data_IF_924426725912
#
_entry.id   IF_924426725912
#
_cell.length_a   1.000
_cell.length_b   1.000
_cell.length_c   1.000
_cell.angle_alpha   90.00
_cell.angle_beta   90.00
_cell.angle_gamma   90.00
#
_symmetry.space_group_name_H-M   'P 1'
#
loop_
_entity.id
_entity.type
_entity.pdbx_description
1 polymer ?
#
# COMPACT_ATOMS: atom_id res chain seq x y z
N UNK A 1 -27.06 -12.25 -16.04
CA UNK A 1 -27.65 -12.82 -17.34
C UNK A 1 -27.07 -12.15 -18.64
N UNK A 2 -27.17 -11.25 -18.45
CA UNK A 2 -27.03 -10.61 -19.86
C UNK A 2 -25.26 -10.35 -20.29
N UNK A 3 -24.93 -10.74 -18.96
CA UNK A 3 -23.25 -11.00 -19.25
C UNK A 3 -23.09 -12.26 -19.56
N UNK A 4 -23.51 -13.21 -18.79
CA UNK A 4 -22.92 -14.08 -19.36
C UNK A 4 -23.97 -14.96 -20.69
N UNK A 5 -24.29 -14.34 -21.39
CA UNK A 5 -25.21 -14.11 -22.40
C UNK A 5 -23.96 -13.96 -23.32
N UNK A 6 -23.60 -12.22 -23.24
CA UNK A 6 -22.94 -12.21 -24.14
C UNK A 6 -21.27 -12.85 -24.23
N UNK A 7 -20.81 -13.85 -23.48
CA UNK A 7 -19.72 -14.26 -23.26
C UNK A 7 -20.22 -15.80 -24.08
N UNK A 8 -21.81 -15.88 -24.60
CA UNK A 8 -22.21 -17.49 -25.04
C UNK A 8 -22.67 -18.53 -23.83
N UNK A 9 -22.42 -18.52 -22.73
CA UNK A 9 -23.28 -19.31 -21.69
C UNK A 9 -24.15 -18.96 -21.53
N UNK A 10 -25.35 -19.83 -22.02
CA UNK A 10 -27.04 -19.47 -21.82
C UNK A 10 -27.26 -20.56 -20.92
N UNK A 11 -26.89 -19.75 -19.57
CA UNK A 11 -27.55 -20.28 -18.21
C UNK A 11 -28.59 -19.67 -17.65
N UNK A 12 -29.78 -20.56 -17.49
CA UNK A 12 -31.31 -20.31 -17.37
C UNK A 12 -31.24 -19.32 -15.91
N UNK A 13 -31.88 -18.39 -15.74
CA UNK A 13 -31.82 -17.23 -14.68
C UNK A 13 -32.18 -18.10 -13.57
N UNK A 14 -32.74 -18.96 -13.21
CA UNK A 14 -33.28 -19.62 -11.81
C UNK A 14 -32.13 -20.59 -11.65
N UNK A 15 -31.42 -20.51 -12.58
CA UNK A 15 -29.89 -21.59 -12.04
C UNK A 15 -28.92 -20.45 -11.59
N UNK A 16 -29.15 -18.45 -11.34
CA UNK A 16 -28.28 -17.76 -10.94
C UNK A 16 -28.54 -17.69 -9.86
N UNK A 17 -27.66 -18.07 -8.78
CA UNK A 17 -27.99 -17.58 -7.34
C UNK A 17 -27.51 -17.04 -6.54
N UNK A 18 -27.90 -15.91 -6.32
CA UNK A 18 -26.66 -14.38 -5.79
C UNK A 18 -26.76 -15.08 -4.11
N UNK A 19 -25.78 -14.92 -3.17
CA UNK A 19 -25.77 -14.85 -1.96
C UNK A 19 -25.64 -13.27 -1.68
N UNK A 20 -25.86 -12.85 -0.67
CA UNK A 20 -26.41 -12.06 -0.35
C UNK A 20 -24.71 -11.30 0.21
N UNK A 21 -23.93 -12.29 0.96
CA UNK A 21 -23.15 -12.27 1.58
C UNK A 21 -21.78 -12.89 0.42
N UNK A 22 -20.64 -12.43 0.16
CA UNK A 22 -19.57 -12.76 -0.48
C UNK A 22 -18.35 -13.56 -0.11
N UNK A 23 -18.55 -13.76 1.34
CA UNK A 23 -17.95 -14.32 2.56
C UNK A 23 -17.15 -16.01 2.04
N UNK A 24 -16.41 -16.17 2.38
CA UNK A 24 -15.78 -17.92 2.33
C UNK A 24 -16.76 -18.56 3.10
N UNK A 25 -17.07 -18.08 3.72
CA UNK A 25 -18.27 -19.04 4.87
C UNK A 25 -19.48 -19.28 3.87
N UNK A 26 -19.94 -17.76 3.84
CA UNK A 26 -21.37 -18.00 3.15
C UNK A 26 -21.38 -19.27 2.01
N UNK A 27 -20.36 -19.10 1.33
CA UNK A 27 -19.96 -20.27 0.25
C UNK A 27 -20.21 -21.17 0.62
N UNK A 28 -19.64 -21.59 1.53
CA UNK A 28 -19.20 -23.19 1.88
C UNK A 28 -20.82 -23.29 2.91
N UNK A 29 -21.52 -22.21 3.29
CA UNK A 29 -22.50 -23.04 3.76
C UNK A 29 -23.68 -23.04 3.39
N UNK A 30 -23.54 -22.25 1.83
CA UNK A 30 -24.58 -22.68 0.78
C UNK A 30 -24.15 -24.61 0.29
N UNK A 31 -22.87 -24.31 0.08
CA UNK A 31 -22.80 -25.89 -0.21
C UNK A 31 -23.19 -27.13 1.10
N UNK A 32 -23.07 -26.89 2.40
CA UNK A 32 -23.60 -27.72 2.92
C UNK A 32 -25.30 -27.62 3.11
N UNK A 33 -25.85 -27.02 3.01
CA UNK A 33 -27.12 -26.80 2.95
C UNK A 33 -27.76 -27.37 1.82
N UNK A 34 -26.94 -27.56 0.29
CA UNK A 34 -27.40 -28.59 -1.19
C UNK A 34 -27.20 -30.27 -0.70
N UNK A 35 -26.30 -30.04 -0.01
CA UNK A 35 -25.72 -31.85 0.63
C UNK A 35 -27.04 -32.24 1.36
N UNK A 36 -27.65 -31.15 2.19
CA UNK A 36 -28.49 -31.47 3.30
C UNK A 36 -30.02 -31.67 1.80
N UNK A 37 -30.22 -30.91 1.02
CA UNK A 37 -31.04 -31.13 0.15
C UNK A 37 -30.86 -32.54 -0.59
N UNK A 38 -29.68 -33.48 -0.72
CA UNK A 38 -29.61 -34.50 -1.01
C UNK A 38 -28.75 -34.78 -2.38
N UNK A 39 -28.39 -33.62 -2.55
CA UNK A 39 -26.96 -33.51 -3.81
C UNK A 39 -25.71 -33.89 -3.41
N UNK A 40 -25.07 -34.58 -4.20
CA UNK A 40 -23.62 -35.61 -3.66
C UNK A 40 -22.81 -35.38 -4.54
N UNK A 41 -22.99 -34.89 -5.30
CA UNK A 41 -21.75 -34.53 -6.38
C UNK A 41 -21.75 -33.05 -6.73
N UNK A 42 -20.57 -32.95 -6.38
CA UNK A 42 -20.09 -31.11 -6.72
C UNK A 42 -18.94 -30.85 -7.09
N UNK A 43 -19.08 -29.62 -7.95
CA UNK A 43 -17.85 -28.77 -8.98
C UNK A 43 -17.69 -27.44 -8.41
N UNK A 44 -17.37 -26.94 -7.70
CA UNK A 44 -16.54 -25.47 -7.29
C UNK A 44 -15.89 -24.81 -8.15
N UNK A 45 -15.85 -23.81 -8.77
CA UNK A 45 -14.26 -22.87 -9.40
C UNK A 45 -14.85 -21.40 -8.62
N UNK A 46 -13.55 -21.04 -8.20
CA UNK A 46 -13.90 -19.59 -7.85
C UNK A 46 -12.32 -19.10 -7.96
N UNK A 47 -11.98 -17.73 -7.98
CA UNK A 47 -10.44 -17.10 -8.58
C UNK A 47 -9.49 -16.83 -7.39
N UNK A 48 -10.28 -16.80 -5.67
CA UNK A 48 -10.24 -16.71 -4.42
C UNK A 48 -9.96 -17.69 -4.13
N UNK A 49 -8.32 -18.01 -3.65
CA UNK A 49 -7.67 -18.82 -3.26
C UNK A 49 -8.41 -19.38 -1.80
N UNK A 50 -8.71 -18.37 -0.70
CA UNK A 50 -9.89 -18.46 0.52
C UNK A 50 -11.28 -18.80 -0.09
N UNK A 51 -12.10 -18.91 -0.58
CA UNK A 51 -13.01 -19.35 -1.24
C UNK A 51 -13.03 -21.02 -1.56
N UNK A 52 -11.88 -21.33 -2.20
CA UNK A 52 -11.59 -22.27 -2.25
C UNK A 52 -10.97 -23.26 -1.58
N UNK A 53 -10.62 -22.66 -0.76
CA UNK A 53 -9.62 -23.36 0.24
C UNK A 53 -10.86 -23.77 1.53
N UNK A 54 -11.91 -22.80 1.84
CA UNK A 54 -13.21 -22.64 3.07
C UNK A 54 -14.18 -23.80 2.20
N UNK A 55 -14.60 -23.42 0.82
CA UNK A 55 -15.09 -24.60 0.34
C UNK A 55 -14.84 -25.79 0.19
N UNK A 56 -13.60 -26.24 -0.02
CA UNK A 56 -12.86 -27.91 -0.01
C UNK A 56 -13.06 -28.06 1.46
N UNK A 57 -12.74 -27.72 2.36
CA UNK A 57 -12.44 -27.86 4.17
C UNK A 57 -13.73 -28.57 4.00
N UNK A 58 -14.93 -28.06 4.01
CA UNK A 58 -16.00 -28.16 4.20
C UNK A 58 -16.69 -29.52 3.55
N UNK A 59 -16.27 -29.16 2.20
CA UNK A 59 -16.62 -30.73 1.15
C UNK A 59 -15.85 -31.71 1.67
N UNK A 60 -14.23 -32.21 2.11
CA UNK A 60 -13.66 -32.80 2.73
C UNK A 60 -14.32 -33.46 3.73
N UNK A 61 -15.40 -33.02 4.85
CA UNK A 61 -15.83 -33.21 5.76
C UNK A 61 -17.00 -33.95 5.39
N UNK A 62 -17.98 -33.85 4.33
CA UNK A 62 -19.00 -34.63 4.04
C UNK A 62 -18.69 -35.52 3.04
N UNK A 63 -20.16 -36.62 3.04
CA UNK A 63 -19.68 -37.88 2.28
C UNK A 63 -20.23 -37.79 0.96
N UNK A 64 -19.54 -36.53 0.53
CA UNK A 64 -20.16 -36.34 -1.36
C UNK A 64 -18.64 -36.63 -2.16
N UNK A 65 -19.06 -36.50 -3.29
CA UNK A 65 -18.04 -36.19 -4.61
C UNK A 65 -18.03 -34.68 -4.98
N UNK A 66 -16.78 -34.35 -4.64
CA UNK A 66 -16.25 -33.25 -4.93
C UNK A 66 -15.06 -32.87 -5.90
N UNK A 67 -15.42 -31.96 -6.60
CA UNK A 67 -13.94 -31.20 -7.45
C UNK A 67 -14.37 -30.15 -7.22
N UNK A 68 -12.97 -29.14 -6.71
CA UNK A 68 -12.42 -27.93 -6.08
C UNK A 68 -11.28 -27.32 -6.91
N UNK A 69 -11.70 -26.33 -7.82
CA UNK A 69 -10.90 -25.99 -8.31
C UNK A 69 -10.67 -24.36 -8.14
N UNK A 70 -9.66 -23.65 -7.77
CA UNK A 70 -9.27 -22.17 -7.65
C UNK A 70 -9.17 -22.20 -9.65
N UNK A 71 -10.58 -21.32 -10.21
CA UNK A 71 -10.57 -20.64 -11.31
C UNK A 71 -9.22 -20.06 -11.33
N UNK A 72 -8.23 -20.22 -11.55
CA UNK A 72 -7.32 -18.92 -12.44
C UNK A 72 -7.55 -19.13 -13.58
N UNK A 73 -8.68 -18.38 -13.94
CA UNK A 73 -8.33 -17.25 -14.82
C UNK A 73 -8.12 -16.30 -14.62
N UNK A 74 -6.80 -16.26 -15.08
CA UNK A 74 -5.39 -15.45 -14.80
C UNK A 74 -5.96 -14.08 -14.37
N UNK A 75 -6.03 -13.20 -12.85
CA UNK A 75 -5.68 -12.42 -13.22
C UNK A 75 -5.13 -11.44 -13.98
N UNK A 76 -3.78 -12.22 -13.88
CA UNK A 76 -2.70 -11.54 -14.46
C UNK A 76 -2.99 -11.39 -16.19
N UNK A 77 -3.65 -12.59 -16.63
CA UNK A 77 -3.99 -12.50 -18.35
C UNK A 77 -5.08 -11.37 -18.32
N UNK A 78 -5.98 -11.80 -17.66
CA UNK A 78 -7.27 -10.49 -17.73
C UNK A 78 -6.77 -8.89 -17.43
N UNK A 79 -5.80 -8.56 -16.21
CA UNK A 79 -5.53 -7.37 -16.14
C UNK A 79 -4.19 -6.96 -17.32
N UNK A 80 -3.52 -7.78 -17.73
CA UNK A 80 -2.68 -7.91 -19.04
C UNK A 80 -3.71 -7.63 -20.38
N UNK A 81 -4.38 -8.25 -20.68
CA UNK A 81 -5.13 -7.86 -21.54
C UNK A 81 -6.18 -6.84 -21.54
N UNK A 82 -6.54 -6.15 -20.70
CA UNK A 82 -7.59 -4.88 -20.51
C UNK A 82 -6.36 -4.05 -20.49
N UNK A 83 -4.90 -3.59 -20.10
CA UNK A 83 -4.23 -2.89 -20.29
C UNK A 83 -3.85 -2.86 -21.38
N UNK A 84 -3.69 -3.73 -22.01
CA UNK A 84 -3.56 -4.09 -23.94
C UNK A 84 -4.73 -3.44 -24.28
N UNK A 85 -5.45 -3.50 -24.04
CA UNK A 85 -7.22 -2.81 -25.12
C UNK A 85 -6.84 -1.56 -24.71
N UNK A 86 -6.70 -0.61 -23.73
CA UNK A 86 -6.32 0.71 -22.88
C UNK A 86 -5.42 0.90 -24.19
N UNK A 87 -3.95 0.72 -24.00
CA UNK A 87 -2.94 1.04 -24.96
C UNK A 87 -3.55 1.30 -26.41
N UNK A 88 -4.20 -0.22 -26.37
CA UNK A 88 -4.02 0.07 -28.32
C UNK A 88 -5.42 1.39 -28.06
N UNK A 89 -6.50 1.51 -28.02
CA UNK A 89 -7.40 2.52 -27.95
C UNK A 89 -6.52 3.82 -27.24
N UNK A 90 -5.46 4.42 -27.05
CA UNK A 90 -5.08 5.48 -26.40
C UNK A 90 -4.03 5.76 -27.85
N UNK A 91 -3.31 4.49 -27.90
CA UNK A 91 -1.85 5.01 -28.86
C UNK A 91 -2.15 4.13 -30.21
N UNK A 92 -3.02 3.64 -30.37
CA UNK A 92 -3.17 2.32 -32.19
C UNK A 92 -2.22 1.56 -31.91
N UNK A 93 -1.55 1.19 -30.65
CA UNK A 93 -0.51 -0.39 -30.70
C UNK A 93 -1.09 -1.10 -29.87
N UNK A 94 -1.27 -2.23 -31.09
CA UNK A 94 -2.06 -3.63 -30.77
C UNK A 94 -1.04 -4.35 -29.81
N UNK A 95 -2.02 -5.35 -29.35
CA UNK A 95 -1.03 -6.16 -28.10
C UNK A 95 0.23 -7.23 -28.43
N UNK A 96 0.23 -7.58 -29.69
CA UNK A 96 1.15 -8.64 -30.28
C UNK A 96 1.83 -7.72 -31.21
N UNK A 97 1.70 -6.33 -31.57
CA UNK A 97 2.82 -5.99 -32.16
C UNK A 97 4.63 -5.38 -31.34
N UNK A 98 5.47 -5.84 -31.95
CA UNK A 98 6.59 -5.21 -31.68
C UNK A 98 7.41 -3.86 -31.86
N UNK A 99 7.71 -3.59 -30.98
CA UNK A 99 8.47 -2.63 -30.46
C UNK A 99 9.36 -2.03 -31.76
N UNK A 100 9.55 -2.59 -32.57
CA UNK A 100 10.30 -1.45 -33.80
C UNK A 100 9.33 -1.07 -34.22
N UNK A 101 7.90 -1.80 -35.05
CA UNK A 101 7.05 -1.95 -35.61
C UNK A 101 6.49 -0.54 -35.11
N UNK A 102 6.26 -0.28 -33.89
CA UNK A 102 5.30 0.66 -33.05
C UNK A 102 6.44 1.67 -33.46
N UNK A 103 7.70 1.70 -33.02
CA UNK A 103 8.53 2.92 -33.11
C UNK A 103 8.49 3.53 -34.53
N UNK A 104 8.34 2.68 -35.71
CA UNK A 104 8.41 3.09 -36.98
C UNK A 104 7.05 4.14 -37.55
N UNK A 105 5.76 3.44 -36.53
CA UNK A 105 4.78 3.83 -36.88
C UNK A 105 3.94 5.58 -35.93
N UNK A 106 4.73 5.30 -35.01
CA UNK A 106 4.79 6.62 -33.96
C UNK A 106 5.97 7.91 -34.12
N UNK A 107 7.08 7.83 -35.34
CA UNK A 107 7.67 8.56 -35.92
C UNK A 107 6.97 9.00 -37.18
N UNK A 108 6.14 8.02 -38.03
CA UNK A 108 5.32 8.86 -38.89
C UNK A 108 4.62 9.82 -38.85
N UNK A 109 3.83 9.95 -37.45
CA UNK A 109 2.84 10.92 -36.72
C UNK A 109 3.51 11.86 -35.96
N UNK A 110 4.28 12.79 -36.53
CA UNK A 110 4.97 13.85 -36.10
C UNK A 110 4.52 15.14 -35.29
N UNK A 111 3.25 15.11 -35.79
CA UNK A 111 2.36 16.64 -35.71
C UNK A 111 1.90 16.56 -34.01
N UNK A 112 2.04 15.96 -32.85
CA UNK A 112 1.51 16.47 -31.78
C UNK A 112 2.53 15.82 -30.84
N UNK A 113 3.79 15.53 -31.43
CA UNK A 113 4.63 15.29 -30.65
C UNK A 113 5.38 16.93 -29.47
N UNK A 114 5.18 17.86 -30.52
CA UNK A 114 5.59 19.20 -29.59
C UNK A 114 5.30 20.11 -28.05
N UNK A 115 4.31 19.32 -27.73
CA UNK A 115 3.51 19.61 -26.53
C UNK A 115 4.03 19.12 -25.68
N UNK A 116 3.77 17.53 -26.22
CA UNK A 116 3.96 16.24 -24.98
C UNK A 116 5.51 16.47 -25.00
N UNK A 117 6.28 16.42 -25.96
CA UNK A 117 8.09 16.38 -25.82
C UNK A 117 8.46 17.90 -24.73
N UNK A 118 7.47 18.74 -24.80
CA UNK A 118 8.09 20.13 -23.64
C UNK A 118 7.16 19.96 -22.76
N UNK A 119 6.38 19.13 -22.16
CA UNK A 119 5.77 18.40 -21.17
C UNK A 119 6.68 17.62 -20.20
N UNK A 120 6.96 16.54 -21.41
CA UNK A 120 8.36 15.31 -20.56
C UNK A 120 9.26 16.14 -20.60
N UNK A 121 9.61 17.18 -21.21
CA UNK A 121 11.36 17.51 -20.48
C UNK A 121 11.40 17.92 -19.06
N UNK A 122 10.34 18.59 -18.43
CA UNK A 122 9.38 19.55 -17.17
C UNK A 122 9.26 17.95 -16.12
N UNK A 123 9.37 17.38 -17.13
CA UNK A 123 8.83 16.12 -15.68
C UNK A 123 10.07 15.03 -15.18
N UNK A 124 10.32 16.00 -14.40
CA UNK A 124 11.49 15.53 -13.79
C UNK A 124 11.64 14.66 -12.19
N UNK A 125 10.73 14.68 -11.49
CA UNK A 125 10.37 14.29 -10.46
C UNK A 125 8.43 13.94 -10.22
N UNK A 126 8.39 12.77 -9.82
CA UNK A 126 6.44 12.46 -9.15
C UNK A 126 7.16 11.97 -7.87
N UNK A 127 6.21 11.89 -6.91
CA UNK A 127 6.62 11.96 -5.46
C UNK A 127 4.97 11.16 -4.46
N UNK A 128 3.88 10.93 -5.47
CA UNK A 128 2.84 10.79 -4.29
C UNK A 128 1.78 9.73 -5.45
N UNK A 129 0.52 9.21 -4.79
CA UNK A 129 -0.13 9.12 -5.28
C UNK A 129 -1.18 9.76 -6.29
N UNK A 130 -1.08 11.04 -5.87
CA UNK A 130 -1.46 12.53 -6.89
C UNK A 130 -0.49 12.32 -8.14
N UNK A 131 0.54 12.40 -8.11
CA UNK A 131 1.49 12.41 -8.97
C UNK A 131 1.10 11.09 -9.85
N UNK A 132 1.21 9.99 -9.32
CA UNK A 132 0.27 8.85 -10.21
C UNK A 132 -0.25 8.85 -11.01
N UNK A 133 -1.61 9.50 -10.46
CA UNK A 133 -2.63 9.75 -10.96
C UNK A 133 -2.91 10.51 -12.11
N UNK A 134 -1.90 11.57 -11.75
CA UNK A 134 -1.87 12.76 -12.94
C UNK A 134 -1.19 11.96 -14.52
N UNK A 135 -0.06 11.25 -14.12
CA UNK A 135 0.40 10.40 -14.93
C UNK A 135 -0.48 9.46 -15.78
N UNK A 136 -1.36 8.86 -15.10
CA UNK A 136 -2.16 7.37 -15.09
C UNK A 136 -3.33 7.88 -16.39
N UNK A 137 -3.70 9.46 -16.13
CA UNK A 137 -5.00 10.05 -16.49
C UNK A 137 -4.61 10.28 -18.42
N UNK A 138 -2.93 10.34 -18.70
CA UNK A 138 -2.55 10.13 -20.08
C UNK A 138 -3.09 9.40 -20.66
N UNK A 139 -2.63 7.68 -19.82
CA UNK A 139 -2.89 6.20 -20.39
C UNK A 139 -4.37 6.27 -20.88
N UNK A 140 -5.58 6.53 -19.50
CA UNK A 140 -7.30 6.61 -19.68
C UNK A 140 -7.54 7.09 -21.09
N UNK A 141 -7.38 8.77 -20.74
CA UNK A 141 -7.67 9.38 -21.83
C UNK A 141 -8.83 10.28 -21.03
N UNK A 142 -9.95 10.83 -21.87
CA UNK A 142 -11.21 12.39 -21.90
C UNK A 142 -12.81 11.69 -22.23
N UNK A 143 -13.51 11.56 -22.07
CA UNK A 143 -14.53 11.39 -22.75
C UNK A 143 -15.41 10.17 -21.80
N UNK A 144 -16.22 9.51 -22.54
CA UNK A 144 -16.88 8.22 -21.83
C UNK A 144 -16.16 6.83 -22.20
N UNK A 145 -15.04 6.86 -23.09
CA UNK A 145 -14.08 5.80 -22.87
C UNK A 145 -13.21 5.78 -21.73
N UNK A 146 -12.57 6.99 -21.66
CA UNK A 146 -12.23 7.98 -20.64
C UNK A 146 -12.50 7.35 -18.99
N UNK A 147 -13.75 7.35 -19.10
CA UNK A 147 -14.77 7.14 -17.49
C UNK A 147 -14.23 6.40 -17.80
N UNK A 148 -14.21 4.53 -18.31
CA UNK A 148 -14.25 3.40 -18.36
C UNK A 148 -12.87 3.02 -17.64
N UNK A 149 -11.98 3.62 -18.32
CA UNK A 149 -10.95 3.78 -18.35
C UNK A 149 -10.24 3.91 -16.98
N UNK A 150 -11.12 5.19 -16.76
CA UNK A 150 -10.68 5.72 -15.55
C UNK A 150 -10.92 5.11 -14.11
N UNK A 151 -12.41 4.38 -14.52
CA UNK A 151 -12.94 3.42 -13.55
C UNK A 151 -11.82 2.30 -13.43
N UNK A 152 -11.14 1.61 -13.94
CA UNK A 152 -10.66 0.55 -14.30
C UNK A 152 -9.18 0.71 -13.17
N UNK A 153 -8.82 1.95 -13.86
CA UNK A 153 -7.45 2.08 -13.00
C UNK A 153 -7.74 2.39 -11.62
N UNK A 154 -9.10 3.23 -11.22
CA UNK A 154 -9.75 3.26 -10.06
C UNK A 154 -9.17 1.58 -9.37
N UNK A 155 -10.27 1.12 -9.71
CA UNK A 155 -10.62 -0.14 -9.04
C UNK A 155 -9.73 -1.15 -9.09
N UNK A 156 -8.21 -1.40 -10.18
CA UNK A 156 -7.05 -2.14 -9.71
C UNK A 156 -5.95 -1.48 -9.65
N UNK A 157 -5.91 -0.26 -9.23
CA UNK A 157 -4.66 0.66 -8.09
C UNK A 157 -4.94 1.15 -7.76
N UNK A 158 -5.67 2.19 -7.21
CA UNK A 158 -6.38 3.36 -6.63
C UNK A 158 -6.95 2.20 -5.19
N UNK A 159 -7.91 1.43 -5.73
CA UNK A 159 -8.85 1.26 -4.54
C UNK A 159 -7.91 0.35 -3.67
N UNK A 160 -7.40 -0.77 -4.47
CA UNK A 160 -6.14 -1.74 -3.38
C UNK A 160 -5.19 -0.91 -2.91
N UNK A 161 -4.44 0.22 -3.53
CA UNK A 161 -3.39 0.88 -2.36
C UNK A 161 -4.18 2.00 -1.38
N UNK A 162 -5.35 2.39 -1.47
CA UNK A 162 -6.04 3.06 -0.64
C UNK A 162 -6.53 2.17 0.53
N UNK A 163 -6.94 0.73 0.36
CA UNK A 163 -7.51 -0.23 1.07
C UNK A 163 -6.12 -0.38 2.00
N UNK A 164 -5.43 -1.05 1.53
CA UNK A 164 -3.71 -0.98 2.35
C UNK A 164 -3.35 0.20 2.89
N UNK A 165 -3.43 1.67 2.80
CA UNK A 165 -3.02 2.85 3.85
C UNK A 165 -3.76 2.83 4.72
N UNK A 166 -5.39 2.69 4.72
CA UNK A 166 -6.20 2.88 5.70
C UNK A 166 -5.64 1.70 6.84
N UNK A 167 -5.51 0.36 6.43
CA UNK A 167 -5.37 -0.79 6.68
C UNK A 167 -3.75 -0.29 7.90
N UNK A 168 -2.81 0.26 7.05
CA UNK A 168 -1.43 1.15 7.62
C UNK A 168 -2.07 1.54 9.01
N UNK A 169 -2.70 2.57 8.73
CA UNK A 169 -3.03 3.88 9.24
C UNK A 169 -3.83 3.03 10.35
N UNK A 170 -4.30 2.72 10.40
CA UNK A 170 -5.49 1.32 11.58
C UNK A 170 -4.51 0.76 12.64
N UNK A 171 -3.61 0.19 11.97
CA UNK A 171 -2.19 -0.84 12.72
C UNK A 171 -1.52 0.24 13.11
N UNK A 172 -0.83 1.37 12.97
CA UNK A 172 -0.50 2.36 13.72
C UNK A 172 -1.15 3.23 14.93
N UNK A 173 -2.54 3.38 14.79
CA UNK A 173 -3.30 3.98 15.69
C UNK A 173 -3.57 2.94 16.52
N UNK A 174 -3.48 1.63 16.59
CA UNK A 174 -3.93 0.51 17.38
C UNK A 174 -2.80 0.64 18.25
N UNK A 175 -1.23 0.48 17.44
CA UNK A 175 0.05 0.33 18.30
C UNK A 175 1.00 1.57 19.11
N UNK A 176 -0.19 3.03 18.78
CA UNK A 176 -0.01 4.66 19.35
C UNK A 176 -0.33 3.70 20.49
N UNK A 177 -2.22 3.38 20.58
CA UNK A 177 -2.21 2.99 21.31
C UNK A 177 -2.26 1.92 22.65
N UNK A 178 -1.48 1.16 22.13
CA UNK A 178 -1.02 0.06 22.71
C UNK A 178 -0.17 0.53 23.62
N UNK A 179 0.95 1.01 22.87
CA UNK A 179 2.10 2.12 23.50
C UNK A 179 1.85 2.78 24.79
N UNK A 180 0.52 3.87 24.47
CA UNK A 180 0.28 4.54 25.47
C UNK A 180 -0.42 3.53 26.62
N UNK A 181 -0.86 3.09 26.87
CA UNK A 181 -1.73 2.39 27.42
C UNK A 181 -0.82 0.97 28.29
N UNK A 182 0.42 0.60 27.59
CA UNK A 182 1.79 0.36 28.29
C UNK A 182 2.53 1.24 29.19
N UNK A 183 2.74 2.18 28.36
CA UNK A 183 3.37 3.24 29.12
C UNK A 183 2.35 4.07 30.80
N UNK A 184 1.02 4.02 30.23
CA UNK A 184 0.11 4.12 31.75
C UNK A 184 -0.07 3.12 32.93
N UNK A 185 0.48 1.51 32.60
CA UNK A 185 0.91 0.63 33.33
C UNK A 185 1.91 1.11 34.60
N UNK A 186 2.98 2.14 33.55
CA UNK A 186 3.85 2.02 35.02
C UNK A 186 3.59 3.63 35.54
N UNK A 187 3.39 3.69 37.22
CA UNK A 187 3.30 5.04 37.93
C UNK A 187 4.43 6.02 37.26
N UNK A 188 5.59 5.58 37.01
CA UNK A 188 6.25 6.49 37.13
C UNK A 188 6.12 6.85 35.86
N UNK A 189 6.18 6.21 34.87
CA UNK A 189 6.08 6.92 33.14
C UNK A 189 4.79 7.23 32.91
N UNK A 190 3.36 7.37 33.76
CA UNK A 190 2.72 7.89 33.18
C UNK A 190 2.87 9.46 32.87
N UNK A 191 1.87 10.20 32.42
CA UNK A 191 2.02 11.67 31.87
C UNK A 191 1.11 12.45 33.40
N UNK A 192 1.88 13.51 33.75
CA UNK A 192 1.76 14.43 34.60
C UNK A 192 1.02 15.69 34.40
N UNK A 193 0.10 16.32 34.70
CA UNK A 193 -0.74 17.20 35.16
C UNK A 193 0.80 18.12 35.47
N UNK A 194 1.44 19.22 35.23
CA UNK A 194 2.19 20.44 35.40
C UNK A 194 1.56 21.09 36.07
N UNK A 195 2.26 22.40 36.61
CA UNK A 195 1.66 23.56 37.26
C UNK A 195 1.04 24.45 36.44
N UNK A 196 1.22 24.15 35.10
CA UNK A 196 0.12 25.08 33.94
C UNK A 196 -0.67 24.07 33.28
N UNK A 197 -1.11 23.36 33.78
CA UNK A 197 -1.99 22.39 33.20
C UNK A 197 -1.31 21.55 32.27
N UNK A 198 -0.60 21.71 31.33
CA UNK A 198 0.03 21.00 30.36
C UNK A 198 0.69 19.31 30.95
N UNK A 199 0.15 18.72 30.20
CA UNK A 199 0.56 17.12 30.35
C UNK A 199 2.30 17.38 30.46
N UNK A 200 3.31 16.91 30.80
CA UNK A 200 4.48 16.24 31.10
C UNK A 200 4.89 15.01 30.77
N UNK A 201 5.89 14.32 29.63
CA UNK A 201 6.24 12.66 29.44
C UNK A 201 7.34 12.76 30.37
N UNK A 202 7.54 11.72 31.55
CA UNK A 202 8.10 11.40 31.95
C UNK A 202 9.23 10.80 31.04
N UNK A 203 9.43 10.46 30.01
CA UNK A 203 9.74 9.70 29.41
C UNK A 203 10.91 10.86 28.71
N UNK A 204 10.87 11.88 28.79
CA UNK A 204 11.54 12.85 28.39
C UNK A 204 12.59 13.64 29.46
N UNK A 205 12.38 13.16 30.38
CA UNK A 205 13.37 13.58 31.74
C UNK A 205 14.44 13.11 31.54
N UNK A 206 15.63 14.12 31.93
CA UNK A 206 17.08 13.28 32.27
C UNK A 206 16.85 12.04 33.20
N UNK A 207 17.61 11.44 32.68
CA UNK A 207 17.58 9.48 33.28
C UNK A 207 18.89 10.08 34.19
N UNK A 208 19.89 11.03 34.64
CA UNK A 208 20.66 10.92 35.06
C UNK A 208 22.56 10.75 35.16
N UNK A 209 22.67 10.42 33.45
CA UNK A 209 23.34 10.28 32.25
C UNK A 209 23.63 11.04 31.62
N UNK A 210 24.79 11.47 31.20
CA UNK A 210 25.36 12.44 31.00
C UNK A 210 24.14 13.41 29.98
N UNK A 211 23.68 14.01 28.73
CA UNK A 211 22.48 14.65 28.24
C UNK A 211 21.48 13.79 27.53
N UNK A 212 21.24 12.73 27.88
CA UNK A 212 20.33 11.81 27.76
C UNK A 212 18.79 11.85 28.78
N UNK A 213 17.71 11.87 27.84
CA UNK A 213 16.63 11.60 28.06
C UNK A 213 16.41 10.26 28.76
N UNK A 214 15.12 9.34 29.38
CA UNK A 214 14.98 8.16 29.66
C UNK A 214 14.30 7.89 28.58
N UNK A 215 13.73 8.06 27.59
CA UNK A 215 13.49 8.02 26.15
C UNK A 215 14.64 7.26 25.65
N UNK A 216 15.69 8.25 25.52
CA UNK A 216 17.02 7.57 24.66
C UNK A 216 17.99 6.72 25.34
N UNK A 217 17.62 6.55 26.66
CA UNK A 217 18.29 5.61 27.36
C UNK A 217 17.51 4.14 27.56
N UNK A 218 16.09 4.48 27.02
CA UNK A 218 15.22 2.83 26.91
C UNK A 218 15.96 2.08 25.24
N UNK A 219 16.12 3.41 24.60
CA UNK A 219 16.26 3.19 23.02
C UNK A 219 18.05 2.25 23.34
N UNK A 220 18.53 2.76 23.94
CA UNK A 220 20.18 2.64 23.63
C UNK A 220 20.15 0.95 24.47
N UNK A 221 19.40 0.63 25.24
CA UNK A 221 19.45 -0.68 26.16
C UNK A 221 18.37 -1.58 24.92
N UNK A 222 17.92 -1.49 24.22
CA UNK A 222 17.07 -1.44 23.16
C UNK A 222 17.71 -2.35 22.53
N UNK A 223 18.86 -1.34 21.69
CA UNK A 223 19.64 -1.52 20.94
C UNK A 223 20.74 -2.37 21.09
N UNK A 224 21.62 -2.25 22.12
CA UNK A 224 22.21 -2.99 22.97
C UNK A 224 22.43 -4.63 23.55
N UNK A 225 20.96 -4.80 23.70
CA UNK A 225 20.38 -5.84 23.57
C UNK A 225 20.27 -6.75 22.95
N UNK A 226 20.25 -6.35 21.67
CA UNK A 226 20.12 -6.47 20.34
C UNK A 226 21.42 -6.98 19.74
N UNK A 227 22.57 -6.47 20.37
CA UNK A 227 24.14 -6.08 19.60
C UNK A 227 24.23 -5.30 18.70
N UNK A 228 23.43 -3.89 18.26
CA UNK A 228 23.64 -3.36 17.26
C UNK A 228 24.58 -1.97 17.61
N UNK A 229 25.17 -1.64 16.73
CA UNK A 229 26.46 -0.30 17.13
C UNK A 229 25.19 1.00 16.76
N UNK A 230 25.30 2.03 17.87
CA UNK A 230 24.81 2.80 17.99
C UNK A 230 25.67 4.25 17.33
N UNK A 231 25.20 4.99 16.53
CA UNK A 231 26.30 5.80 15.46
C UNK A 231 26.58 6.89 16.82
N UNK A 232 27.98 6.99 16.60
CA UNK A 232 28.07 8.45 17.84
C UNK A 232 28.74 8.22 19.37
N UNK A 233 28.15 7.16 19.49
CA UNK A 233 28.36 6.54 20.89
C UNK A 233 29.75 6.10 21.44
N UNK A 234 29.71 6.48 22.68
CA UNK A 234 30.67 5.38 23.06
C UNK A 234 30.45 4.42 23.76
N UNK A 235 31.60 3.06 24.00
CA UNK A 235 31.17 2.18 25.16
C UNK A 235 31.04 2.31 26.13
N UNK A 236 31.69 3.53 26.99
CA UNK A 236 31.36 3.73 28.55
C UNK A 236 29.92 4.69 28.29
N UNK A 237 29.49 5.14 27.83
CA UNK A 237 27.64 5.99 27.51
C UNK A 237 26.81 4.56 27.54
N UNK A 238 26.91 3.75 26.58
CA UNK A 238 26.29 3.23 26.02
C UNK A 238 26.57 1.83 27.77
N UNK A 239 27.19 1.67 28.18
CA UNK A 239 26.89 0.81 29.26
C UNK A 239 26.35 1.32 30.54
N UNK A 240 26.56 2.72 31.02
CA UNK A 240 26.02 3.87 31.89
C UNK A 240 24.84 3.99 31.47
N UNK A 241 24.03 4.06 30.09
CA UNK A 241 22.74 4.05 30.20
C UNK A 241 21.95 2.76 30.20
N UNK A 242 22.61 1.48 29.81
CA UNK A 242 22.06 0.26 29.90
C UNK A 242 22.61 0.08 31.87
N UNK A 243 23.29 0.55 32.10
CA UNK A 243 23.13 -0.08 33.78
C UNK A 243 21.69 1.14 34.45
N UNK A 244 21.72 2.04 34.33
CA UNK A 244 20.76 3.22 34.55
C UNK A 244 19.01 2.48 34.26
N UNK A 245 19.39 2.06 33.19
CA UNK A 245 18.09 1.47 32.72
C UNK A 245 17.63 0.27 33.54
N UNK A 246 18.84 -0.76 34.13
CA UNK A 246 18.59 -2.17 34.53
C UNK A 246 18.40 -2.07 35.97
N UNK A 247 18.98 -0.92 36.53
CA UNK A 247 18.95 -0.46 38.18
C UNK A 247 17.20 -0.06 38.32
N UNK A 248 16.53 0.65 36.74
CA UNK A 248 15.45 1.43 37.03
C UNK A 248 13.99 0.05 37.12
N UNK A 249 13.88 -0.65 38.24
CA UNK A 249 12.93 -1.01 37.53
C UNK A 249 11.84 -1.08 36.86
N UNK A 250 10.89 0.04 37.32
CA UNK A 250 10.06 0.50 36.46
C UNK A 250 10.25 0.76 34.28
N UNK A 251 11.50 1.01 34.39
CA UNK A 251 12.17 1.36 33.42
C UNK A 251 12.44 0.44 32.40
N UNK A 252 12.95 -0.64 32.96
CA UNK A 252 13.34 -2.16 32.44
C UNK A 252 12.51 -2.78 32.10
N UNK A 253 11.09 -2.76 33.39
CA UNK A 253 10.10 -3.96 32.72
C UNK A 253 9.24 -3.30 31.52
N UNK A 254 9.36 -2.03 31.60
CA UNK A 254 8.33 -0.84 30.14
C UNK A 254 9.53 -1.66 29.06
N UNK A 255 10.92 -1.40 28.95
CA UNK A 255 11.70 -1.70 28.32
C UNK A 255 11.48 -3.28 27.29
N UNK A 256 11.60 -4.21 28.48
CA UNK A 256 11.12 -5.41 28.14
C UNK A 256 10.01 -6.14 27.83
N UNK A 257 9.13 -5.26 28.00
CA UNK A 257 7.45 -4.90 27.53
C UNK A 257 7.10 -4.41 25.87
N UNK A 258 8.12 -3.22 25.71
CA UNK A 258 8.01 -3.05 24.40
C UNK A 258 8.52 -4.25 23.31
N UNK A 259 9.87 -5.13 23.99
CA UNK A 259 10.65 -6.52 22.76
C UNK A 259 9.00 -7.03 22.64
N UNK A 260 8.31 -7.63 23.97
CA UNK A 260 7.18 -8.17 23.99
C UNK A 260 6.13 -8.09 22.68
N UNK A 261 5.76 -6.81 22.85
CA UNK A 261 4.69 -5.90 21.89
C UNK A 261 5.31 -6.49 20.18
N UNK A 262 6.50 -5.72 20.36
CA UNK A 262 6.86 -6.36 18.88
C UNK A 262 7.38 -7.65 18.14
N UNK A 263 6.45 -8.68 18.44
CA UNK A 263 6.08 -10.21 18.59
C UNK A 263 7.03 -11.11 17.35
N UNK A 264 7.12 -10.46 16.60
CA UNK A 264 8.09 -11.00 14.99
C UNK A 264 8.99 -10.01 14.45
N UNK A 265 9.81 -8.87 15.33
CA UNK A 265 10.62 -8.53 15.02
C UNK A 265 11.39 -7.65 15.45
N UNK A 266 12.76 -7.60 14.75
CA UNK A 266 13.92 -6.57 15.61
C UNK A 266 13.33 -5.44 15.95
N UNK A 267 14.11 -4.32 17.08
CA UNK A 267 13.52 -3.21 17.77
C UNK A 267 14.52 -2.26 16.40
N UNK A 268 13.64 -1.43 15.89
CA UNK A 268 14.42 -0.87 14.57
C UNK A 268 15.98 -0.41 14.85
N UNK A 269 16.75 -0.47 13.67
CA UNK A 269 18.23 -0.19 13.99
C UNK A 269 18.71 1.32 14.31
N UNK A 270 18.95 1.68 14.72
CA UNK A 270 19.74 3.31 14.92
C UNK A 270 19.76 4.07 13.73
N UNK A 271 19.56 5.07 13.03
CA UNK A 271 20.10 5.74 12.67
C UNK A 271 20.70 6.82 12.78
N UNK A 272 21.65 7.24 12.09
CA UNK A 272 22.80 8.44 12.58
C UNK A 272 22.21 10.02 13.15
N UNK A 273 20.68 10.06 13.01
CA UNK A 273 20.25 11.09 13.69
C UNK A 273 18.84 10.38 15.00
N UNK A 274 19.51 9.24 15.38
CA UNK A 274 19.09 9.05 16.30
C UNK A 274 18.39 9.59 17.87
N UNK A 275 18.82 10.42 17.97
CA UNK A 275 18.81 11.83 19.09
C UNK A 275 17.50 12.24 19.25
N UNK A 276 17.15 12.43 17.77
CA UNK A 276 15.69 13.05 17.74
C UNK A 276 14.55 12.26 17.56
N UNK A 277 14.75 11.12 17.31
CA UNK A 277 13.41 10.22 17.59
C UNK A 277 13.21 9.65 18.84
N UNK A 278 11.81 8.92 19.21
CA UNK A 278 11.91 8.40 20.29
C UNK A 278 11.15 7.04 20.51
N UNK A 279 10.74 6.42 21.39
CA UNK A 279 10.44 4.99 21.43
C UNK A 279 9.49 4.52 20.30
N UNK A 280 8.15 5.86 20.67
CA UNK A 280 6.93 6.10 19.64
C UNK A 280 7.50 5.70 18.35
N UNK A 281 7.99 6.59 17.89
CA UNK A 281 8.84 6.79 16.65
C UNK A 281 9.30 5.59 15.70
N UNK A 282 10.05 4.81 16.77
CA UNK A 282 10.60 4.01 16.17
C UNK A 282 9.83 2.36 16.05
N UNK A 283 8.96 2.33 16.91
CA UNK A 283 7.87 1.34 16.97
C UNK A 283 6.95 1.35 15.68
N UNK A 284 6.20 2.56 15.68
CA UNK A 284 5.63 3.37 14.60
C UNK A 284 6.52 2.67 13.40
N UNK A 285 7.84 3.65 13.11
CA UNK A 285 8.33 3.51 11.95
C UNK A 285 9.05 2.04 11.41
N UNK A 286 8.93 0.79 12.33
CA UNK A 286 8.96 -0.21 12.01
C UNK A 286 8.38 -1.09 11.55
N UNK A 287 6.95 -0.94 12.40
CA UNK A 287 5.67 -1.32 11.51
C UNK A 287 5.38 -0.41 10.01
N UNK A 288 5.91 0.78 9.25
CA UNK A 288 5.61 1.17 8.21
C UNK A 288 6.46 0.21 7.21
N UNK A 289 8.12 -0.38 7.29
CA UNK A 289 8.40 -1.68 6.93
C UNK A 289 7.60 -3.04 6.51
N UNK A 290 7.78 -3.20 7.53
CA UNK A 290 7.17 -4.53 7.92
C UNK A 290 5.48 -4.42 7.33
N UNK A 291 4.82 -4.16 7.82
CA UNK A 291 3.25 -3.94 7.30
C UNK A 291 3.08 -3.62 5.96
N UNK A 292 3.77 -2.71 5.69
CA UNK A 292 3.80 -1.95 4.09
C UNK A 292 3.69 -2.94 3.27
N UNK A 293 4.58 -4.10 3.41
CA UNK A 293 4.96 -5.14 2.92
C UNK A 293 3.65 -5.67 2.01
N UNK A 294 3.45 -6.37 3.66
CA UNK A 294 2.10 -7.61 3.06
C UNK A 294 0.86 -7.17 2.78
N UNK A 295 0.03 -5.77 3.08
CA UNK A 295 -0.84 -5.23 2.87
C UNK A 295 -1.17 -4.44 1.53
N UNK A 296 0.24 -4.14 1.03
CA UNK A 296 0.23 -4.25 -0.60
C UNK A 296 0.33 -5.27 -1.20
N UNK A 297 0.53 -5.94 -0.85
CA UNK A 297 0.78 -7.42 -1.96
C UNK A 297 -0.14 -7.33 -3.04
N UNK A 298 -1.59 -7.13 -2.79
CA UNK A 298 -2.66 -7.54 -3.95
C UNK A 298 -2.19 -5.90 -4.86
N UNK A 299 -1.93 -4.90 -4.62
CA UNK A 299 -1.80 -3.49 -5.34
C UNK A 299 -0.14 -3.79 -5.92
N UNK A 300 0.68 -4.64 -5.12
CA UNK A 300 1.93 -4.63 -5.75
C UNK A 300 1.94 -5.60 -7.13
N UNK A 301 1.39 -6.78 -7.05
CA UNK A 301 0.73 -8.11 -8.09
C UNK A 301 0.27 -7.35 -9.34
N UNK A 302 -1.03 -6.13 -8.98
CA UNK A 302 -1.71 -5.76 -10.07
C UNK A 302 -0.75 -4.95 -10.82
N UNK A 303 0.29 -3.75 -10.16
CA UNK A 303 1.14 -3.46 -10.61
C UNK A 303 2.00 -3.61 -11.41
N UNK A 304 2.35 -4.94 -11.03
CA UNK A 304 3.71 -5.82 -11.60
C UNK A 304 2.90 -6.37 -12.98
N UNK A 305 1.42 -6.65 -12.81
CA UNK A 305 0.66 -7.29 -13.94
C UNK A 305 1.15 -6.02 -14.84
N UNK A 306 0.09 -5.26 -14.87
CA UNK A 306 -0.51 -4.00 -15.81
C UNK A 306 0.95 -3.02 -15.82
N UNK A 307 1.76 -2.94 -15.43
CA UNK A 307 3.18 -2.32 -15.61
C UNK A 307 4.10 -3.47 -15.64
N UNK A 308 3.78 -4.18 -16.90
CA UNK A 308 4.62 -5.67 -17.09
C UNK A 308 5.67 -5.01 -17.72
N UNK A 309 7.12 -4.98 -18.42
CA UNK A 309 7.99 -4.82 -18.98
C UNK A 309 7.73 -4.83 -20.45
N UNK A 310 6.82 -5.64 -20.68
CA UNK A 310 6.25 -5.22 -22.53
C UNK A 310 5.24 -4.15 -22.13
N UNK A 311 4.56 -3.77 -21.44
CA UNK A 311 3.58 -2.72 -21.37
C UNK A 311 4.43 -1.93 -20.56
N UNK A 312 5.05 -1.63 -20.48
CA UNK A 312 6.08 -0.43 -19.75
C UNK A 312 7.02 0.18 -21.44
N UNK A 313 7.25 -1.10 -21.99
CA UNK A 313 8.23 -0.88 -23.22
C UNK A 313 6.67 0.30 -24.31
N UNK A 314 5.73 -0.39 -24.77
CA UNK A 314 4.69 0.23 -24.94
C UNK A 314 4.55 1.59 -24.71
N UNK A 315 4.18 1.70 -23.23
CA UNK A 315 4.64 3.33 -22.86
C UNK A 315 5.48 4.22 -23.21
N UNK A 316 6.68 3.56 -23.04
CA UNK A 316 7.89 4.37 -23.40
C UNK A 316 7.42 4.75 -25.18
N UNK A 317 7.78 3.88 -26.10
CA UNK A 317 7.44 4.37 -27.12
C UNK A 317 5.88 5.06 -27.61
N UNK A 318 5.50 4.97 -26.81
CA UNK A 318 4.14 6.05 -26.78
C UNK A 318 4.21 7.74 -26.61
N UNK A 319 4.92 7.25 -25.14
CA UNK A 319 4.75 8.60 -24.49
C UNK A 319 6.34 8.87 -24.26
N UNK A 320 7.49 8.18 -23.96
CA UNK A 320 9.00 8.15 -23.71
C UNK A 320 9.25 7.66 -22.73
N UNK A 321 11.00 7.99 -22.90
CA UNK A 321 11.78 6.96 -21.39
C UNK A 321 11.09 8.15 -20.27
N UNK A 322 10.95 9.39 -20.30
CA UNK A 322 11.02 10.43 -19.18
C UNK A 322 9.47 10.18 -18.56
N UNK A 323 8.22 9.53 -19.46
CA UNK A 323 7.39 9.24 -18.80
C UNK A 323 7.39 7.89 -18.09
N UNK A 324 7.91 6.85 -18.05
CA UNK A 324 8.33 5.76 -18.21
C UNK A 324 9.12 5.89 -16.70
N UNK A 325 10.19 6.67 -16.61
CA UNK A 325 11.21 6.85 -15.69
C UNK A 325 10.13 7.39 -14.91
N UNK A 326 9.16 8.62 -14.56
CA UNK A 326 8.28 9.18 -13.64
C UNK A 326 7.56 8.30 -13.26
N UNK A 327 6.35 7.43 -13.76
CA UNK A 327 5.66 6.26 -13.70
C UNK A 327 6.50 5.54 -12.48
N UNK A 328 7.75 5.00 -12.96
CA UNK A 328 7.93 3.95 -12.37
C UNK A 328 8.74 4.90 -11.00
N UNK A 329 9.22 5.96 -10.60
CA UNK A 329 9.62 6.27 -9.70
C UNK A 329 8.16 6.85 -8.18
N UNK A 330 6.95 7.25 -9.07
CA UNK A 330 6.10 7.31 -8.73
C UNK A 330 5.50 6.18 -8.46
N UNK A 331 5.68 4.62 -8.57
CA UNK A 331 5.37 3.86 -8.29
C UNK A 331 5.97 2.78 -6.60
N UNK A 332 7.54 3.49 -7.01
CA UNK A 332 8.34 3.18 -5.71
C UNK A 332 7.97 3.67 -4.60
N UNK A 333 7.45 4.76 -5.06
CA UNK A 333 7.55 5.83 -3.32
C UNK A 333 6.29 5.46 -3.13
N UNK A 334 5.17 5.24 -3.40
CA UNK A 334 4.23 4.40 -3.21
C UNK A 334 4.30 2.86 -2.27
N UNK A 335 4.92 2.35 -3.47
CA UNK A 335 5.24 1.02 -2.09
C UNK A 335 6.14 1.42 -1.36
N UNK A 336 6.52 2.52 -1.17
CA UNK A 336 7.88 2.66 -0.02
C UNK A 336 7.39 3.55 1.29
N UNK A 337 6.42 4.41 0.58
CA UNK A 337 5.72 5.35 1.60
C UNK A 337 6.42 6.39 1.80
N UNK A 338 7.33 6.42 0.62
CA UNK A 338 8.35 8.15 0.79
C UNK A 338 7.80 8.80 0.01
N UNK A 339 8.06 10.48 0.87
CA UNK A 339 7.35 11.46 0.14
C UNK A 339 8.59 12.10 -1.13
N UNK A 340 7.48 13.12 -1.66
CA UNK A 340 8.70 13.96 -2.55
C UNK A 340 9.98 14.20 -2.38
N UNK A 341 10.70 14.20 -2.19
CA UNK A 341 11.95 15.04 -2.07
C UNK A 341 11.69 16.61 -2.36
N UNK A 342 11.78 17.35 -1.06
CA UNK A 342 11.90 18.83 -1.38
C UNK A 342 12.88 19.48 -2.46
N UNK A 343 12.71 19.69 -3.76
CA UNK A 343 13.63 19.89 -4.49
C UNK A 343 14.08 21.57 -3.92
N UNK A 344 15.27 21.84 -3.28
CA UNK A 344 15.60 23.62 -3.30
C UNK A 344 16.49 23.87 -4.34
N UNK A 345 15.65 24.76 -5.44
CA UNK A 345 16.96 24.86 -6.87
C UNK A 345 15.70 25.74 -7.90
N UNK A 346 16.64 26.47 -8.79
CA UNK A 346 15.34 27.47 -9.19
C UNK A 346 14.42 26.68 -10.60
N UNK A 347 14.86 25.64 -10.93
CA UNK A 347 14.03 24.50 -12.05
C UNK A 347 13.10 23.79 -11.00
N UNK A 348 12.89 24.15 -9.80
CA UNK A 348 11.77 23.29 -9.12
C UNK A 348 10.54 23.90 -9.00
N UNK A 349 10.72 25.42 -8.82
CA UNK A 349 9.52 26.13 -8.88
C UNK A 349 8.67 26.06 -9.99
N UNK A 350 8.98 25.73 -11.16
CA UNK A 350 8.77 25.39 -12.49
C UNK A 350 7.79 23.84 -12.32
N UNK A 351 8.79 23.05 -11.93
CA UNK A 351 8.31 21.26 -12.11
C UNK A 351 7.14 21.54 -10.72
N UNK A 352 6.65 22.04 -9.62
CA UNK A 352 5.93 22.58 -8.77
C UNK A 352 5.06 23.47 -9.33
N UNK A 353 4.66 24.19 -9.75
CA UNK A 353 3.49 24.49 -10.61
C UNK A 353 2.69 24.04 -11.67
N UNK A 354 3.87 22.74 -12.58
CA UNK A 354 3.03 22.45 -13.32
C UNK A 354 2.43 21.31 -12.98
N UNK A 355 3.24 20.87 -12.13
CA UNK A 355 2.16 19.07 -10.83
C UNK A 355 1.42 19.93 -10.01
N UNK A 356 1.27 21.53 -9.69
CA UNK A 356 -0.14 21.64 -9.34
C UNK A 356 -0.79 22.52 -10.06
N UNK A 357 -0.57 22.49 -11.47
CA UNK A 357 -1.31 22.62 -12.62
C UNK A 357 -1.98 21.31 -13.02
N UNK A 358 -1.12 20.39 -13.20
CA UNK A 358 -1.79 19.00 -13.23
C UNK A 358 -2.75 18.35 -11.98
N UNK A 359 -2.23 18.56 -11.09
CA UNK A 359 -2.53 18.22 -9.76
C UNK A 359 -4.43 18.71 -9.80
N UNK A 360 -4.25 20.24 -9.74
CA UNK A 360 -5.31 21.00 -9.99
C UNK A 360 -6.20 20.80 -11.13
N UNK A 361 -6.01 20.92 -12.35
CA UNK A 361 -6.97 20.75 -13.31
C UNK A 361 -7.18 19.13 -13.78
N UNK A 362 -7.37 18.61 -12.61
CA UNK A 362 -7.64 17.08 -12.94
C UNK A 362 -7.72 16.18 -11.35
N UNK A 363 -6.79 16.83 -10.84
CA UNK A 363 -7.33 15.82 -8.64
C UNK A 363 -8.57 16.64 -8.65
N UNK A 364 -8.84 17.77 -8.94
CA UNK A 364 -10.64 18.28 -8.08
C UNK A 364 -11.80 17.29 -8.22
N UNK A 365 -11.94 16.91 -9.55
CA UNK A 365 -12.96 16.11 -9.83
C UNK A 365 -12.73 14.53 -9.24
N UNK A 366 -11.56 13.71 -9.55
CA UNK A 366 -11.51 12.56 -8.79
C UNK A 366 -11.28 12.71 -7.23
N UNK A 367 -10.06 13.49 -6.88
CA UNK A 367 -9.94 13.48 -5.18
C UNK A 367 -10.80 14.19 -4.29
N UNK A 368 -11.88 15.20 -4.61
CA UNK A 368 -13.08 15.58 -3.93
C UNK A 368 -13.76 14.53 -3.57
N UNK A 369 -14.13 13.08 -4.54
CA UNK A 369 -15.13 12.21 -4.58
C UNK A 369 -14.48 11.20 -3.35
N UNK A 370 -12.73 10.70 -3.60
CA UNK A 370 -12.51 10.30 -2.98
C UNK A 370 -11.84 10.78 -1.32
N UNK A 371 -11.42 11.68 -1.44
CA UNK A 371 -11.85 12.23 0.23
C UNK A 371 -12.92 12.20 0.80
N UNK A 372 -13.74 12.86 -0.09
CA UNK A 372 -15.15 13.08 1.09
C UNK A 372 -15.62 11.64 0.78
N UNK A 373 -15.61 10.78 0.46
CA UNK A 373 -15.53 9.54 0.76
C UNK A 373 -14.88 8.36 1.68
N UNK A 374 -14.03 8.91 1.80
CA UNK A 374 -13.23 8.34 2.89
C UNK A 374 -13.13 9.51 4.34
N UNK A 375 -13.68 10.75 4.15
CA UNK A 375 -13.94 11.44 5.20
C UNK A 375 -15.20 10.71 6.32
N UNK A 376 -15.87 10.60 5.08
CA UNK A 376 -17.26 10.50 5.39
C UNK A 376 -17.77 9.07 6.35
N UNK A 377 -16.77 7.61 5.76
CA UNK A 377 -16.53 6.60 6.45
C UNK A 377 -15.97 7.02 7.80
N UNK A 378 -14.86 8.25 7.85
CA UNK A 378 -14.32 8.47 9.30
C UNK A 378 -14.66 9.13 10.14
N UNK A 379 -15.80 9.43 9.67
CA UNK A 379 -16.98 10.77 10.19
C UNK A 379 -18.05 9.63 10.95
N UNK A 380 -18.48 8.94 10.79
CA UNK A 380 -19.28 7.84 11.31
C UNK A 380 -18.55 6.62 11.75
#
# INVERSE_FOLDING_TARGET
>A
KVFLDNIGLNIPIENIITLEDGSPQAKADWFISKAAEGYNDFYFADDSALNVQQVKDILDQLDVKSRVQQAIVDKATRLDQEMNDILEDKTGIKADEEISDVRAKLEGKKKDRGFFKRLMKQLTITASADDFLGLVQYIVGKGETGTRQQKWIRDNLIVPYNKAEQALISAKINVAKDFNTLKQAFPTLKNKKGLKGMLTNPLTQDIGVGPYNKSQAVRVYLWNKQGMEIPGMSEADINALVEAVSTDFELKQFADKIQEIQKEGEYPAPGTYWLAGDIKSDILGSLDKGFRKELLTEWQENVDIIFSKKNLNKLEAAFGSKYVEALLDSLKRMRTGTNRPTYQGSGSRQVNEMMDWLNGSVGVAMFLNMRSGTLQMLSN
#
